data_IF_300894943637
#
_entry.id   IF_300894943637
#
_cell.length_a   1.000
_cell.length_b   1.000
_cell.length_c   1.000
_cell.angle_alpha   90.00
_cell.angle_beta   90.00
_cell.angle_gamma   90.00
#
_symmetry.space_group_name_H-M   'P 1'
#
loop_
_entity.id
_entity.type
_entity.pdbx_description
1 polymer ?
#
# COMPACT_ATOMS: atom_id res chain seq x y z
N UNK A 1 10.44 -14.72 -5.80
CA UNK A 1 10.19 -13.11 -6.22
C UNK A 1 8.47 -12.40 -6.30
N UNK A 2 8.05 -12.38 -5.84
CA UNK A 2 6.79 -11.62 -6.02
C UNK A 2 7.29 -10.18 -6.32
N UNK A 3 7.04 -9.14 -7.48
CA UNK A 3 6.66 -8.03 -7.70
C UNK A 3 5.74 -6.97 -6.76
N UNK A 4 6.20 -5.89 -6.93
CA UNK A 4 5.73 -5.18 -5.52
C UNK A 4 4.59 -4.60 -6.08
N UNK A 5 3.53 -5.00 -5.80
CA UNK A 5 1.93 -4.51 -6.11
C UNK A 5 1.96 -2.79 -5.95
N UNK A 6 1.97 -2.28 -7.19
CA UNK A 6 2.38 -0.93 -7.60
C UNK A 6 1.62 -0.22 -6.81
N UNK A 7 1.54 0.57 -6.16
CA UNK A 7 0.64 1.56 -5.89
C UNK A 7 -0.72 1.95 -7.00
N UNK A 8 -1.89 1.88 -6.66
CA UNK A 8 -2.98 2.26 -7.22
C UNK A 8 -2.39 3.56 -8.06
N UNK A 9 -2.70 3.20 -9.56
CA UNK A 9 -1.91 4.63 -10.65
C UNK A 9 -2.78 5.32 -9.96
N UNK A 10 -2.54 6.73 -9.61
CA UNK A 10 -3.27 7.62 -9.60
C UNK A 10 -4.22 7.93 -10.33
N UNK A 11 -5.63 8.12 -9.89
CA UNK A 11 -6.65 8.09 -11.13
C UNK A 11 -6.51 9.03 -12.17
N UNK A 12 -6.69 8.59 -13.34
CA UNK A 12 -6.28 9.65 -14.55
C UNK A 12 -7.01 10.69 -14.98
N UNK A 13 -6.78 12.21 -14.51
CA UNK A 13 -7.82 13.06 -14.70
C UNK A 13 -8.25 13.46 -16.06
N UNK A 14 -8.76 13.28 -16.68
CA UNK A 14 -9.66 13.43 -17.80
C UNK A 14 -9.94 14.82 -18.29
N UNK A 15 -10.05 15.72 -17.53
CA UNK A 15 -10.31 17.06 -17.25
C UNK A 15 -8.97 18.27 -17.26
N UNK A 16 -7.94 17.64 -17.12
CA UNK A 16 -6.44 17.61 -17.02
C UNK A 16 -5.81 17.54 -18.27
N UNK A 17 -6.16 16.01 -19.07
CA UNK A 17 -5.90 15.08 -19.94
C UNK A 17 -6.19 16.17 -21.36
N UNK A 18 -7.81 16.80 -20.84
CA UNK A 18 -8.04 17.72 -22.25
C UNK A 18 -7.61 19.10 -22.05
N UNK A 19 -7.18 19.77 -20.95
CA UNK A 19 -6.64 21.21 -20.88
C UNK A 19 -4.89 21.00 -21.60
N UNK A 20 -4.20 19.94 -20.92
CA UNK A 20 -3.13 20.05 -21.67
C UNK A 20 -2.93 19.65 -23.26
N UNK A 21 -4.02 18.85 -23.74
CA UNK A 21 -4.14 18.15 -25.12
C UNK A 21 -4.57 20.01 -25.81
N UNK A 22 -5.54 20.80 -25.72
CA UNK A 22 -5.60 22.17 -26.27
C UNK A 22 -4.48 23.09 -26.10
N UNK A 23 -3.76 23.08 -24.70
CA UNK A 23 -2.81 23.71 -24.16
C UNK A 23 -1.47 23.51 -25.74
N UNK A 24 -1.12 22.41 -25.77
CA UNK A 24 0.06 21.89 -26.56
C UNK A 24 -0.82 22.58 -28.10
N UNK A 25 -2.03 22.21 -28.28
CA UNK A 25 -1.76 22.85 -29.97
C UNK A 25 -2.21 23.93 -29.92
N UNK A 26 -2.49 24.79 -28.71
CA UNK A 26 -2.63 26.29 -29.45
C UNK A 26 -1.29 26.77 -28.88
N UNK A 27 -0.28 26.19 -28.58
CA UNK A 27 1.09 26.96 -28.44
C UNK A 27 1.50 27.68 -30.04
N UNK A 28 1.73 28.87 -29.87
CA UNK A 28 2.40 29.64 -30.54
C UNK A 28 1.42 30.05 -31.46
N UNK A 29 0.03 29.76 -31.34
CA UNK A 29 -0.99 30.42 -32.07
C UNK A 29 -1.18 32.14 -31.30
N UNK A 30 -1.70 32.68 -32.58
CA UNK A 30 -2.33 33.81 -32.54
C UNK A 30 -3.83 33.83 -32.02
N UNK A 31 -3.92 35.09 -31.60
CA UNK A 31 -5.56 35.51 -31.36
C UNK A 31 -6.88 34.79 -32.78
N UNK A 32 -6.67 35.04 -33.80
CA UNK A 32 -7.30 35.00 -34.99
C UNK A 32 -7.20 33.29 -35.19
N UNK A 33 -6.36 32.34 -34.74
CA UNK A 33 -5.84 30.95 -35.21
C UNK A 33 -6.07 30.26 -34.10
N UNK A 34 -6.67 30.86 -32.75
CA UNK A 34 -7.23 30.36 -31.64
C UNK A 34 -8.67 30.35 -31.70
N UNK A 35 -9.24 31.79 -32.25
CA UNK A 35 -10.50 31.90 -32.28
C UNK A 35 -11.37 30.94 -33.29
N UNK A 36 -10.70 30.23 -34.40
CA UNK A 36 -10.83 29.29 -35.99
C UNK A 36 -11.09 27.62 -34.97
N UNK A 37 -9.73 27.61 -34.07
CA UNK A 37 -10.08 26.51 -33.61
C UNK A 37 -10.77 26.17 -32.70
N UNK A 38 -11.80 27.06 -31.62
CA UNK A 38 -12.24 27.31 -30.91
C UNK A 38 -13.78 27.59 -31.99
N UNK A 39 -13.62 27.63 -32.84
CA UNK A 39 -14.94 27.60 -33.89
C UNK A 39 -15.58 25.92 -34.09
N UNK A 40 -14.12 25.30 -34.29
CA UNK A 40 -14.31 24.02 -35.01
C UNK A 40 -14.65 23.11 -33.62
N UNK A 41 -14.13 23.70 -32.12
CA UNK A 41 -14.25 22.59 -31.60
C UNK A 41 -15.76 23.03 -30.96
N UNK A 42 -16.51 23.97 -31.08
CA UNK A 42 -17.52 23.94 -30.42
C UNK A 42 -18.14 23.47 -32.02
N UNK A 43 -18.05 23.08 -33.12
CA UNK A 43 -18.96 22.80 -33.99
C UNK A 43 -18.73 20.71 -33.22
N UNK A 44 -17.59 20.60 -33.37
CA UNK A 44 -17.76 18.79 -32.91
C UNK A 44 -18.05 18.99 -31.98
N UNK A 45 -17.98 19.31 -30.61
CA UNK A 45 -19.05 19.49 -29.78
C UNK A 45 -20.49 19.69 -29.67
N UNK A 46 -21.10 20.17 -31.09
CA UNK A 46 -23.00 19.97 -30.96
C UNK A 46 -22.80 18.72 -31.70
N UNK A 47 -22.00 18.36 -32.64
CA UNK A 47 -22.23 17.05 -33.06
C UNK A 47 -22.15 15.81 -32.23
N UNK A 48 -21.33 15.79 -31.11
CA UNK A 48 -21.27 15.03 -30.01
C UNK A 48 -22.04 15.24 -28.99
N UNK A 49 -22.75 15.93 -28.87
CA UNK A 49 -23.68 16.38 -27.95
C UNK A 49 -25.46 15.57 -28.55
N UNK A 50 -25.29 14.79 -29.88
CA UNK A 50 -26.29 14.33 -30.96
C UNK A 50 -26.13 12.82 -30.10
N UNK A 51 -25.44 12.75 -29.52
CA UNK A 51 -24.84 10.97 -29.09
C UNK A 51 -25.00 11.06 -27.47
N UNK A 52 -26.05 10.41 -27.07
CA UNK A 52 -25.88 10.16 -25.59
C UNK A 52 -24.96 9.79 -24.92
N UNK A 53 -23.81 8.54 -25.35
CA UNK A 53 -22.83 8.42 -24.76
C UNK A 53 -21.29 9.59 -24.75
N UNK A 54 -21.77 10.66 -25.68
CA UNK A 54 -20.53 11.58 -25.32
C UNK A 54 -21.31 12.94 -24.75
N UNK A 55 -22.41 13.18 -24.31
CA UNK A 55 -23.23 13.88 -23.08
C UNK A 55 -22.43 14.59 -22.05
N UNK A 56 -21.36 13.29 -21.55
CA UNK A 56 -21.21 13.16 -20.20
C UNK A 56 -19.94 13.34 -20.14
N UNK A 57 -19.39 13.42 -21.60
CA UNK A 57 -17.42 13.77 -21.70
C UNK A 57 -17.26 15.03 -20.62
N UNK A 58 -16.38 14.11 -19.98
CA UNK A 58 -15.21 15.79 -19.04
C UNK A 58 -14.33 15.43 -19.51
N UNK A 59 -13.56 14.83 -20.74
CA UNK A 59 -12.73 15.45 -21.04
C UNK A 59 -12.83 16.63 -22.38
N UNK A 60 -13.68 16.18 -23.09
CA UNK A 60 -14.28 17.54 -24.07
C UNK A 60 -14.67 18.46 -23.83
N UNK A 61 -15.59 18.42 -22.36
CA UNK A 61 -15.80 19.72 -21.79
C UNK A 61 -14.62 20.89 -21.28
N UNK A 62 -13.89 20.05 -20.49
CA UNK A 62 -12.35 21.03 -20.42
C UNK A 62 -11.50 21.24 -21.50
N UNK A 63 -11.76 20.51 -22.36
CA UNK A 63 -10.95 21.01 -23.67
C UNK A 63 -11.75 22.07 -24.63
N UNK A 64 -12.99 22.40 -24.54
CA UNK A 64 -13.73 23.62 -24.59
C UNK A 64 -13.56 24.93 -23.58
N UNK A 65 -13.89 24.54 -22.62
CA UNK A 65 -13.51 25.12 -21.64
C UNK A 65 -11.92 25.82 -21.38
N UNK A 66 -10.77 25.33 -22.03
CA UNK A 66 -9.39 25.20 -21.95
C UNK A 66 -9.55 26.77 -23.12
N UNK A 67 -10.11 25.93 -24.53
CA UNK A 67 -9.79 27.00 -25.84
C UNK A 67 -10.67 28.56 -25.72
N UNK A 68 -11.83 28.49 -24.53
CA UNK A 68 -12.26 29.52 -24.70
C UNK A 68 -11.29 30.58 -23.49
N UNK A 69 -10.65 29.93 -22.60
CA UNK A 69 -9.71 30.42 -21.96
C UNK A 69 -8.37 31.18 -22.45
N UNK A 70 -8.02 30.46 -23.77
CA UNK A 70 -6.85 30.86 -24.19
C UNK A 70 -7.32 32.06 -25.33
N UNK A 71 -8.95 32.02 -26.03
CA UNK A 71 -9.16 33.14 -26.74
C UNK A 71 -9.40 34.50 -25.86
N UNK A 72 -9.60 34.15 -24.56
CA UNK A 72 -9.79 35.29 -23.92
C UNK A 72 -9.07 35.52 -22.97
N UNK A 73 -7.66 34.83 -22.72
CA UNK A 73 -6.29 35.53 -22.40
C UNK A 73 -5.60 36.21 -23.73
N UNK A 74 -5.48 35.86 -24.92
CA UNK A 74 -5.04 36.61 -26.13
C UNK A 74 -5.76 37.84 -26.39
N UNK A 75 -7.28 37.81 -26.27
CA UNK A 75 -7.91 38.99 -25.93
C UNK A 75 -7.66 40.18 -25.35
N UNK A 76 -7.36 39.60 -24.27
CA UNK A 76 -6.85 40.64 -22.87
C UNK A 76 -5.13 41.13 -23.52
N UNK A 77 -4.53 40.35 -24.38
CA UNK A 77 -2.97 40.70 -24.49
C UNK A 77 -2.80 41.47 -25.85
N UNK A 78 -1.35 42.01 -25.61
CA UNK A 78 -1.07 43.07 -26.80
C UNK A 78 -1.17 42.60 -28.14
N UNK A 79 -1.77 43.33 -29.21
CA UNK A 79 -1.42 42.94 -30.44
C UNK A 79 0.14 42.53 -30.96
N UNK A 80 -0.39 40.84 -31.89
CA UNK A 80 1.00 39.59 -31.91
C UNK A 80 1.13 38.90 -31.18
N UNK A 81 0.80 39.11 -29.88
CA UNK A 81 0.69 38.07 -28.78
C UNK A 81 0.42 36.77 -29.52
N UNK A 82 1.21 35.75 -29.21
CA UNK A 82 0.80 34.51 -29.68
C UNK A 82 0.93 33.56 -28.34
N UNK A 83 0.13 32.44 -28.20
CA UNK A 83 -0.18 31.67 -26.58
C UNK A 83 1.79 30.76 -26.56
N UNK A 84 1.76 31.08 -25.52
CA UNK A 84 2.71 30.79 -24.39
C UNK A 84 2.39 29.69 -23.38
N UNK A 85 2.22 28.55 -22.95
CA UNK A 85 1.67 27.94 -22.08
C UNK A 85 2.93 28.05 -21.25
N UNK A 86 4.12 28.32 -21.58
CA UNK A 86 5.52 28.84 -20.26
C UNK A 86 5.45 29.94 -20.10
N UNK A 87 4.40 31.20 -20.58
CA UNK A 87 4.39 32.61 -19.89
C UNK A 87 3.14 32.60 -19.38
N UNK A 88 1.89 31.15 -19.06
CA UNK A 88 0.72 31.25 -18.54
C UNK A 88 0.21 30.87 -17.55
N UNK A 89 0.13 32.01 -16.53
CA UNK A 89 0.03 31.89 -15.02
C UNK A 89 -1.12 30.71 -14.57
N UNK A 90 -2.24 30.37 -15.49
CA UNK A 90 -2.69 29.01 -14.96
C UNK A 90 -2.34 28.00 -14.92
N UNK A 91 -1.08 27.81 -16.07
CA UNK A 91 0.09 26.42 -16.47
C UNK A 91 0.65 26.69 -14.99
N UNK A 92 1.40 27.77 -15.19
CA UNK A 92 2.68 27.87 -13.78
C UNK A 92 1.75 27.47 -12.78
N UNK A 93 0.61 27.77 -12.18
CA UNK A 93 0.04 27.73 -10.82
C UNK A 93 0.01 26.47 -10.76
N UNK A 94 -0.33 25.52 -11.98
CA UNK A 94 -0.84 24.05 -11.83
C UNK A 94 0.44 23.38 -11.89
N UNK A 95 1.48 23.32 -12.38
CA UNK A 95 2.75 23.27 -12.27
C UNK A 95 3.57 23.24 -10.84
N UNK A 96 3.18 24.28 -9.98
CA UNK A 96 3.63 24.93 -8.90
C UNK A 96 2.70 24.00 -7.83
N UNK A 97 1.96 23.87 -8.32
CA UNK A 97 0.81 22.67 -7.41
C UNK A 97 0.85 21.30 -7.53
N UNK A 98 1.65 21.21 -8.42
CA UNK A 98 2.03 19.09 -8.77
C UNK A 98 3.15 19.22 -7.88
N UNK A 99 4.18 20.40 -8.19
CA UNK A 99 5.68 20.36 -7.79
C UNK A 99 5.43 20.22 -5.84
N UNK A 100 4.92 21.20 -5.74
CA UNK A 100 4.61 21.14 -4.51
C UNK A 100 3.66 19.39 -3.74
N UNK A 101 3.06 19.15 -4.06
CA UNK A 101 2.35 17.65 -4.04
C UNK A 101 3.48 16.69 -3.99
N UNK A 102 4.18 16.89 -4.74
CA UNK A 102 5.63 15.79 -5.30
C UNK A 102 6.45 15.76 -3.82
N UNK A 103 6.31 16.79 -3.57
CA UNK A 103 7.56 17.53 -2.48
C UNK A 103 7.40 16.91 -1.23
N UNK A 104 5.55 17.16 -0.83
CA UNK A 104 4.98 16.80 -0.09
C UNK A 104 4.95 15.43 0.36
N UNK A 105 4.84 14.95 -0.84
CA UNK A 105 5.03 13.09 -1.54
C UNK A 105 5.78 12.84 -0.73
N UNK A 106 7.49 12.68 -0.95
CA UNK A 106 8.21 12.69 -0.71
C UNK A 106 8.81 12.85 0.97
N UNK A 107 8.31 14.20 1.15
CA UNK A 107 8.89 14.40 2.29
C UNK A 107 7.73 13.58 3.52
N UNK A 108 6.83 13.04 3.11
CA UNK A 108 5.85 11.73 3.69
C UNK A 108 6.67 10.33 3.43
N UNK A 109 7.04 10.34 2.98
CA UNK A 109 8.22 9.12 2.03
C UNK A 109 9.16 9.34 3.19
N UNK A 110 9.84 10.66 3.52
CA UNK A 110 11.13 9.82 4.00
C UNK A 110 10.81 10.47 5.86
N UNK A 111 9.45 11.20 6.02
CA UNK A 111 9.82 11.15 7.57
C UNK A 111 8.92 9.64 7.96
N UNK A 112 7.98 8.48 6.99
CA UNK A 112 7.86 7.87 7.20
C UNK A 112 9.57 6.53 7.60
N UNK A 113 9.94 6.71 5.93
CA UNK A 113 11.44 6.06 6.52
C UNK A 113 12.26 6.31 8.18
N UNK A 114 12.28 7.65 8.17
CA UNK A 114 12.73 7.69 9.34
C UNK A 114 12.10 7.12 10.83
N UNK A 115 10.57 7.03 10.61
CA UNK A 115 10.05 6.21 11.82
C UNK A 115 10.35 5.11 11.76
N UNK A 116 10.47 3.80 10.80
CA UNK A 116 11.19 2.54 10.67
C UNK A 116 12.51 2.23 10.72
N UNK A 117 13.02 3.15 10.53
CA UNK A 117 14.66 3.57 11.16
C UNK A 117 14.47 3.82 12.12
N UNK A 118 14.28 4.46 13.24
CA UNK A 118 14.10 4.88 14.30
C UNK A 118 13.21 3.24 15.17
N UNK A 119 12.57 3.08 14.66
CA UNK A 119 11.99 1.54 15.35
C UNK A 119 12.85 0.45 15.51
N UNK A 120 13.23 0.31 13.85
CA UNK A 120 14.62 -0.96 13.57
C UNK A 120 15.91 -0.51 14.81
N UNK A 121 16.43 0.78 14.81
CA UNK A 121 17.02 1.06 16.08
C UNK A 121 16.69 0.83 17.86
N UNK A 122 15.47 0.92 18.01
CA UNK A 122 14.78 0.69 18.73
C UNK A 122 15.20 -0.74 19.32
N UNK A 123 14.67 -1.53 18.10
CA UNK A 123 14.24 -3.34 18.29
C UNK A 123 15.60 -3.89 18.60
N UNK A 124 17.02 -2.83 17.66
CA UNK A 124 18.19 -3.56 17.93
C UNK A 124 18.77 -3.60 19.41
N UNK A 125 18.23 -2.21 20.09
CA UNK A 125 18.47 -2.18 21.27
C UNK A 125 17.83 -3.02 22.56
N UNK A 126 16.72 -2.69 22.38
CA UNK A 126 16.28 -3.63 22.74
C UNK A 126 16.89 -5.22 23.18
N UNK A 127 17.02 -6.12 21.92
CA UNK A 127 17.88 -6.97 21.72
C UNK A 127 18.96 -7.47 22.26
N UNK A 128 20.06 -6.26 22.57
CA UNK A 128 21.38 -6.06 22.55
C UNK A 128 21.15 -5.61 24.14
N UNK A 129 20.00 -5.76 24.99
CA UNK A 129 19.72 -5.53 26.34
C UNK A 129 18.95 -6.64 26.99
N UNK A 130 18.63 -7.81 26.27
CA UNK A 130 17.85 -8.94 26.55
C UNK A 130 16.43 -8.67 27.05
N UNK A 131 15.81 -7.57 26.41
CA UNK A 131 14.80 -6.47 26.92
C UNK A 131 13.01 -7.14 26.01
N UNK A 132 13.93 -7.56 25.03
CA UNK A 132 12.73 -7.71 23.96
C UNK A 132 11.28 -8.62 24.05
N UNK A 133 11.39 -9.24 25.21
CA UNK A 133 10.53 -10.12 25.04
C UNK A 133 9.69 -9.45 26.14
N UNK A 134 10.12 -8.17 26.68
CA UNK A 134 9.45 -7.29 27.55
C UNK A 134 8.77 -6.55 27.61
N UNK A 135 8.83 -6.20 25.94
CA UNK A 135 7.76 -5.59 25.28
C UNK A 135 6.68 -5.76 24.16
N UNK A 136 5.78 -5.56 24.25
CA UNK A 136 4.84 -5.79 22.96
C UNK A 136 4.90 -5.05 21.74
N UNK A 137 5.24 -6.24 21.14
CA UNK A 137 4.74 -5.29 19.49
C UNK A 137 3.48 -4.08 19.01
N UNK A 138 4.38 -3.47 18.28
CA UNK A 138 3.62 -2.08 17.31
C UNK A 138 3.04 -2.34 16.23
N UNK A 139 1.88 -1.69 15.69
CA UNK A 139 2.14 -1.43 14.11
C UNK A 139 3.31 -1.12 13.42
N UNK A 140 3.63 -1.36 12.57
CA UNK A 140 4.88 -0.98 12.15
C UNK A 140 6.36 -1.90 12.32
N UNK A 141 6.02 -2.58 13.53
CA UNK A 141 7.15 -3.52 13.31
C UNK A 141 7.65 -4.75 12.46
N UNK A 142 6.56 -5.09 11.81
CA UNK A 142 7.20 -5.72 10.20
C UNK A 142 7.93 -4.96 9.47
N UNK A 143 7.57 -3.91 9.40
CA UNK A 143 8.47 -2.98 8.10
C UNK A 143 9.89 -2.38 8.89
N UNK A 144 9.66 -2.10 10.79
CA UNK A 144 11.22 -2.03 11.19
C UNK A 144 11.98 -3.88 10.80
N UNK A 145 11.84 -4.55 11.22
CA UNK A 145 11.88 -6.04 11.09
C UNK A 145 13.07 -5.91 9.27
N UNK A 146 12.34 -5.82 8.64
CA UNK A 146 12.73 -5.76 7.43
C UNK A 146 13.82 -4.61 7.12
N UNK A 147 13.65 -3.98 7.59
CA UNK A 147 14.80 -2.70 7.85
C UNK A 147 16.16 -3.30 8.66
N UNK A 148 15.94 -3.97 9.95
CA UNK A 148 16.79 -4.54 10.21
C UNK A 148 17.40 -5.69 8.85
N UNK A 149 16.49 -6.49 8.50
CA UNK A 149 17.40 -7.31 7.69
C UNK A 149 18.00 -7.19 6.49
N UNK A 150 17.82 -5.50 6.21
CA UNK A 150 18.28 -4.97 5.06
C UNK A 150 19.77 -4.35 5.64
N UNK A 151 19.63 -3.84 6.90
CA UNK A 151 21.02 -2.76 6.98
C UNK A 151 21.87 -3.97 7.78
N UNK A 152 21.50 -4.95 8.67
CA UNK A 152 22.40 -5.93 9.59
C UNK A 152 22.70 -7.17 8.92
N UNK A 153 22.03 -8.09 7.88
CA UNK A 153 22.32 -9.41 7.78
C UNK A 153 21.79 -10.15 9.12
N UNK A 154 21.80 -11.64 8.89
CA UNK A 154 20.76 -12.75 9.71
C UNK A 154 20.76 -12.96 11.18
N UNK A 155 21.73 -11.96 12.05
CA UNK A 155 21.70 -12.10 13.18
C UNK A 155 21.17 -11.31 14.41
N UNK A 156 20.72 -10.12 13.70
CA UNK A 156 19.49 -9.55 14.64
C UNK A 156 17.98 -10.26 14.22
N UNK A 157 18.20 -10.86 12.87
CA UNK A 157 16.67 -11.19 12.66
C UNK A 157 15.83 -12.38 13.54
N UNK A 158 17.00 -13.13 13.90
CA UNK A 158 16.64 -14.56 14.54
C UNK A 158 15.69 -13.89 15.98
N UNK A 159 16.01 -13.37 16.46
CA UNK A 159 15.91 -12.83 17.91
C UNK A 159 14.29 -11.93 17.89
N UNK A 160 14.49 -11.39 16.75
CA UNK A 160 12.96 -10.38 16.38
C UNK A 160 12.14 -11.42 15.40
N UNK A 161 12.68 -12.09 14.82
CA UNK A 161 11.43 -12.98 14.25
C UNK A 161 11.10 -14.11 15.22
N UNK A 162 11.64 -14.51 16.63
CA UNK A 162 11.46 -15.12 17.33
C UNK A 162 10.26 -14.22 18.64
N UNK A 163 10.18 -13.59 18.59
CA UNK A 163 9.78 -12.33 19.30
C UNK A 163 8.45 -12.25 18.66
N UNK A 164 8.33 -11.57 17.79
CA UNK A 164 7.44 -11.25 16.54
C UNK A 164 6.82 -12.79 16.74
N UNK A 165 7.10 -14.11 16.10
CA UNK A 165 6.09 -15.30 15.81
C UNK A 165 5.49 -15.54 17.50
N UNK A 166 6.42 -15.03 18.25
CA UNK A 166 5.77 -15.59 19.79
C UNK A 166 4.19 -14.78 20.03
N UNK A 167 4.70 -13.46 19.69
CA UNK A 167 3.07 -12.23 20.14
C UNK A 167 2.01 -12.19 18.89
N UNK A 168 2.48 -13.05 17.98
CA UNK A 168 1.69 -13.26 16.59
C UNK A 168 0.80 -14.73 17.86
N UNK A 169 1.49 -15.83 18.12
CA UNK A 169 0.70 -16.92 18.36
C UNK A 169 -0.15 -16.51 20.08
N UNK A 170 0.60 -15.99 20.53
CA UNK A 170 -0.15 -15.58 22.09
C UNK A 170 -1.05 -14.24 21.64
N UNK A 171 -1.46 -13.68 20.51
CA UNK A 171 -1.91 -12.05 20.25
C UNK A 171 -1.71 -11.20 20.93
N UNK A 172 -0.28 -10.59 21.34
CA UNK A 172 0.21 -9.43 22.11
C UNK A 172 0.24 -8.16 21.20
N UNK A 173 0.08 -7.25 21.65
CA UNK A 173 0.13 -5.72 21.00
C UNK A 173 -0.77 -5.63 19.80
N UNK A 174 -0.90 -5.17 18.97
CA UNK A 174 -1.29 -5.37 17.95
C UNK A 174 -2.00 -5.97 17.57
N UNK A 175 -1.40 -7.34 17.53
CA UNK A 175 -2.00 -8.55 17.07
C UNK A 175 -3.01 -9.03 18.19
N UNK A 176 -3.30 -8.22 19.04
CA UNK A 176 -4.62 -8.59 19.28
C UNK A 176 -5.99 -8.49 18.52
N UNK A 177 -5.90 -7.56 17.59
CA UNK A 177 -6.75 -7.73 16.56
C UNK A 177 -6.48 -8.32 15.29
N UNK A 178 -7.76 -9.09 15.23
CA UNK A 178 -7.68 -10.13 14.33
C UNK A 178 -7.72 -9.68 13.04
N UNK A 179 -8.22 -8.26 12.74
CA UNK A 179 -8.08 -7.91 11.12
C UNK A 179 -6.18 -7.22 11.24
N UNK A 180 -5.57 -6.89 11.97
CA UNK A 180 -3.63 -6.80 12.24
C UNK A 180 -3.68 -8.29 11.88
N UNK A 181 -3.46 -9.24 12.33
CA UNK A 181 -3.25 -10.38 12.08
C UNK A 181 -3.24 -10.94 10.40
N UNK A 182 -4.75 -10.71 10.19
CA UNK A 182 -4.61 -11.01 8.74
C UNK A 182 -3.87 -10.23 7.79
N UNK A 183 -3.64 -8.69 8.06
CA UNK A 183 -2.96 -7.89 7.27
C UNK A 183 -1.50 -8.30 7.64
N UNK A 184 -0.84 -8.87 9.35
CA UNK A 184 0.47 -8.99 9.36
C UNK A 184 0.54 -10.51 8.28
N UNK A 185 -0.49 -11.56 8.17
CA UNK A 185 -0.17 -12.81 7.08
C UNK A 185 0.36 -12.49 5.64
N UNK A 186 0.53 -11.18 4.93
CA UNK A 186 0.70 -10.76 3.85
C UNK A 186 2.31 -9.57 3.96
N UNK A 187 2.53 -9.43 5.42
CA UNK A 187 3.27 -8.64 5.12
C UNK A 187 5.24 -10.07 5.72
N UNK A 188 4.61 -10.52 6.40
CA UNK A 188 5.44 -11.77 7.31
C UNK A 188 6.12 -12.45 6.66
N UNK A 189 7.38 -13.35 6.29
CA UNK A 189 7.74 -14.34 5.73
C UNK A 189 7.46 -15.30 5.90
N UNK A 190 7.38 -16.49 5.35
CA UNK A 190 6.16 -17.79 5.72
C UNK A 190 7.09 -18.64 7.01
N UNK A 191 8.56 -18.44 7.08
CA UNK A 191 9.19 -19.16 8.29
C UNK A 191 8.79 -18.59 10.01
N UNK A 192 8.36 -17.09 9.96
CA UNK A 192 7.52 -16.50 10.66
C UNK A 192 6.33 -16.99 11.05
N UNK A 193 5.65 -17.01 9.51
CA UNK A 193 3.99 -17.45 10.06
C UNK A 193 4.28 -18.67 10.56
N UNK A 194 4.79 -19.61 10.18
CA UNK A 194 5.06 -21.04 10.12
C UNK A 194 5.22 -21.47 11.63
N UNK A 195 6.28 -20.41 12.08
CA UNK A 195 6.74 -20.72 13.54
C UNK A 195 5.62 -20.48 14.55
N UNK A 196 5.20 -19.00 14.43
CA UNK A 196 3.82 -18.58 15.33
C UNK A 196 2.79 -19.50 15.60
N UNK A 197 2.45 -19.96 14.27
CA UNK A 197 1.32 -21.11 14.06
C UNK A 197 1.91 -22.25 14.84
N UNK A 198 2.83 -22.90 14.51
CA UNK A 198 3.35 -24.14 15.67
C UNK A 198 2.99 -23.73 16.98
N UNK A 199 3.69 -22.28 17.76
CA UNK A 199 3.93 -21.87 18.80
C UNK A 199 2.16 -22.03 19.25
N UNK A 200 1.21 -21.88 18.43
CA UNK A 200 -0.23 -21.44 18.60
C UNK A 200 -0.65 -22.96 19.74
N UNK A 201 -0.14 -23.73 18.26
CA UNK A 201 -0.56 -25.21 18.87
C UNK A 201 0.09 -26.09 19.79
N UNK A 202 1.48 -25.67 20.15
CA UNK A 202 2.34 -26.45 21.15
C UNK A 202 1.62 -25.36 22.53
N UNK A 203 1.50 -24.57 22.62
CA UNK A 203 0.97 -23.67 23.36
C UNK A 203 -0.62 -24.44 24.23
N UNK A 204 -1.38 -25.08 23.17
CA UNK A 204 -2.45 -25.41 23.70
C UNK A 204 -2.65 -26.90 23.57
N UNK A 205 -1.29 -27.71 23.41
CA UNK A 205 -0.99 -29.22 23.71
C UNK A 205 -0.64 -29.09 25.16
N UNK A 206 0.56 -28.04 25.40
CA UNK A 206 0.95 -28.32 26.52
C UNK A 206 1.24 -26.47 27.52
N UNK A 207 -0.49 -26.49 28.04
CA UNK A 207 -0.46 -25.05 28.69
C UNK A 207 0.56 -25.04 29.61
N UNK A 208 1.39 -23.67 30.12
CA UNK A 208 2.59 -23.80 30.61
C UNK A 208 4.29 -24.67 30.47
N UNK A 209 4.40 -24.86 29.02
CA UNK A 209 5.23 -24.89 28.14
C UNK A 209 6.10 -23.27 28.46
N UNK A 210 7.17 -23.23 28.80
CA UNK A 210 8.09 -21.90 28.91
C UNK A 210 8.62 -21.59 27.45
N UNK A 211 8.90 -20.61 27.12
CA UNK A 211 9.46 -20.07 25.49
C UNK A 211 11.04 -20.44 25.54
N UNK A 212 11.56 -20.99 26.23
CA UNK A 212 12.69 -21.38 26.43
C UNK A 212 12.86 -23.28 26.34
N UNK A 213 11.39 -23.43 26.53
CA UNK A 213 11.40 -25.16 26.18
C UNK A 213 10.62 -25.39 24.47
N UNK A 214 9.91 -24.54 24.26
CA UNK A 214 9.57 -24.06 23.09
C UNK A 214 10.56 -23.46 21.74
N UNK A 215 12.02 -23.54 21.92
CA UNK A 215 13.12 -22.74 21.76
C UNK A 215 13.53 -24.22 20.21
N UNK A 216 13.00 -24.83 20.47
CA UNK A 216 13.30 -25.97 18.92
C UNK A 216 12.01 -25.66 17.83
N UNK A 217 11.40 -25.33 18.31
CA UNK A 217 10.06 -24.21 16.81
C UNK A 217 10.63 -24.00 16.21
N UNK A 218 11.30 -22.85 16.82
CA UNK A 218 12.50 -21.55 16.27
C UNK A 218 13.39 -22.40 15.16
N UNK A 219 14.10 -23.58 15.43
CA UNK A 219 14.74 -24.11 14.35
C UNK A 219 14.01 -25.12 13.57
N UNK A 220 12.94 -25.41 13.61
CA UNK A 220 11.96 -26.69 12.64
C UNK A 220 11.40 -25.38 11.72
N UNK A 221 11.07 -24.26 11.80
CA UNK A 221 10.46 -22.99 11.08
C UNK A 221 11.54 -22.11 10.28
N UNK A 222 13.03 -22.22 10.72
CA UNK A 222 14.02 -21.96 9.80
C UNK A 222 14.61 -22.79 9.00
N UNK A 223 14.12 -24.32 9.43
CA UNK A 223 14.76 -25.57 8.54
C UNK A 223 13.87 -25.77 7.33
N UNK A 224 12.31 -26.01 7.86
CA UNK A 224 11.63 -26.15 6.61
C UNK A 224 10.33 -25.66 7.18
N UNK A 225 10.23 -24.12 6.64
CA UNK A 225 8.77 -23.33 7.22
C UNK A 225 7.98 -24.39 6.35
N UNK A 226 7.70 -25.14 5.53
CA UNK A 226 6.67 -25.68 4.87
C UNK A 226 6.27 -26.97 5.82
N UNK A 227 6.87 -27.48 5.75
CA UNK A 227 6.75 -28.60 7.04
C UNK A 227 6.43 -28.45 8.50
N UNK A 228 6.81 -27.34 8.70
CA UNK A 228 6.51 -26.67 10.35
C UNK A 228 5.03 -26.32 10.19
N UNK A 229 4.82 -25.70 9.18
CA UNK A 229 3.37 -25.07 8.65
C UNK A 229 2.16 -26.56 8.63
N UNK A 230 2.83 -27.61 7.89
CA UNK A 230 2.16 -28.90 8.13
C UNK A 230 2.22 -29.17 9.27
N UNK A 231 2.88 -29.65 10.27
CA UNK A 231 2.98 -29.95 11.75
C UNK A 231 2.25 -29.17 12.11
N UNK A 232 1.83 -27.79 12.24
CA UNK A 232 1.09 -27.15 12.95
C UNK A 232 -0.47 -27.32 12.14
N UNK A 233 -0.64 -27.44 11.13
CA UNK A 233 -2.17 -27.77 10.83
C UNK A 233 -2.55 -29.43 10.97
N UNK A 234 -1.45 -30.13 11.17
CA UNK A 234 -1.76 -31.24 11.36
C UNK A 234 -2.56 -31.42 13.25
N UNK A 235 -1.55 -30.70 14.15
CA UNK A 235 -1.72 -30.94 15.33
C UNK A 235 -2.99 -30.01 15.69
N UNK A 236 -3.39 -28.97 15.18
CA UNK A 236 -4.63 -28.37 14.99
C UNK A 236 -6.04 -28.98 14.44
N UNK A 237 -5.90 -29.94 13.79
CA UNK A 237 -6.70 -30.96 13.34
C UNK A 237 -6.50 -32.45 14.66
N UNK A 238 -5.74 -32.82 14.83
CA UNK A 238 -5.57 -33.67 15.81
C UNK A 238 -6.09 -33.02 17.40
N UNK A 239 -6.60 -32.07 17.96
CA UNK A 239 -7.56 -31.57 18.63
C UNK A 239 -8.48 -31.76 19.46
N UNK A 240 -8.46 -32.33 20.96
CA UNK A 240 -9.72 -33.22 20.93
C UNK A 240 -10.67 -31.79 21.21
N UNK A 241 -12.05 -32.22 19.95
CA UNK A 241 -13.09 -30.39 20.08
C UNK A 241 -12.89 -29.75 18.81
N UNK A 242 -12.07 -30.26 17.75
CA UNK A 242 -12.35 -29.77 16.45
C UNK A 242 -13.04 -30.75 15.82
N UNK A 243 -14.25 -30.69 15.97
CA UNK A 243 -15.26 -31.84 15.58
C UNK A 243 -15.27 -31.24 13.85
N UNK A 244 -15.25 -32.77 13.08
CA UNK A 244 -15.91 -32.94 11.66
C UNK A 244 -16.79 -33.69 11.77
N UNK A 245 -17.58 -32.81 11.71
CA UNK A 245 -19.27 -33.56 11.52
C UNK A 245 -19.99 -34.62 12.35
N UNK A 246 -20.76 -34.01 13.33
CA UNK A 246 -21.16 -35.40 13.17
C UNK A 246 -22.46 -35.87 12.76
N UNK A 247 -21.91 -37.53 12.79
CA UNK A 247 -23.07 -38.66 11.61
C UNK A 247 -22.30 -39.84 12.11
N UNK A 248 -22.77 -40.39 13.49
CA UNK A 248 -22.54 -41.56 13.26
C UNK A 248 -23.41 -41.76 14.64
N UNK A 249 -24.39 -41.89 14.51
CA UNK A 249 -25.16 -43.31 14.90
C UNK A 249 -25.47 -43.47 16.03
N UNK A 250 -26.90 -43.13 16.95
CA UNK A 250 -27.82 -43.95 18.05
C UNK A 250 -28.15 -45.12 17.17
N UNK A 251 -28.32 -46.05 16.70
CA UNK A 251 -28.74 -46.97 16.72
C UNK A 251 -28.80 -47.52 18.37
N UNK A 252 -29.77 -47.84 18.81
CA UNK A 252 -30.54 -48.92 19.42
C UNK A 252 -29.52 -49.13 20.88
N UNK A 253 -30.21 -48.84 22.09
CA UNK A 253 -31.08 -49.78 22.61
C UNK A 253 -32.07 -49.25 23.71
N UNK A 254 -32.75 -50.12 24.25
CA UNK A 254 -34.27 -49.75 24.92
C UNK A 254 -35.71 -49.77 24.98
#
# INVERSE_FOLDING_TARGET
>A
MRRPLAPPREPVDPARIGRHVVRRRAKGMDSGAVAQALEDARFDARQDSRHEDLAEDVHGRAELAEWERIEQLLADAAPDTVYDPDADDVVQAELAADAAADAAAREAEQREAARIAARADELQALRELGTLEQTEPREGDEAARDELTRRAGSYVQKDVDAWLAHALAAHLGHYRDPDAREAAADLHPTHLLAHAALLTELAHLAPGAGVDQLAFAARLSAADPEATGDLAAFLARARPGADPIGLTAAADIG
#
